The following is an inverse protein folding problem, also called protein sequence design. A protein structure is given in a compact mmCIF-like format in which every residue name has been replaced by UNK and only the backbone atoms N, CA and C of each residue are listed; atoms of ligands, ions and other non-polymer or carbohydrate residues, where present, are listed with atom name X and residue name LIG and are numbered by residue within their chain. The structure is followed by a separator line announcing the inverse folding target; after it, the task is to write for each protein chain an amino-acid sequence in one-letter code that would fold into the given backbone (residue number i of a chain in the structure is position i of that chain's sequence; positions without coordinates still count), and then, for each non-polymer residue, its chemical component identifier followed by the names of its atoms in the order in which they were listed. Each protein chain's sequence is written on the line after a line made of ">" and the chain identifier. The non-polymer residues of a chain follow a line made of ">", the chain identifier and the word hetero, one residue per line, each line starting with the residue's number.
data_IF_824542118767
#
_entry.id   IF_824542118767
#
_cell.length_a   1.000
_cell.length_b   1.000
_cell.length_c   1.000
_cell.angle_alpha   90.00
_cell.angle_beta   90.00
_cell.angle_gamma   90.00
#
_symmetry.space_group_name_H-M   'P 1'
#
loop_
_entity.id
_entity.type
_entity.pdbx_description
1 polymer ?
#
# COMPACT_ATOMS: atom_id res chain seq x y z
N UNK A 1 -9.17 -19.75 20.14
CA UNK A 1 -8.79 -19.78 18.33
C UNK A 1 -7.05 -19.99 18.54
N UNK A 2 -6.68 -20.98 17.98
CA UNK A 2 -5.68 -21.62 17.22
C UNK A 2 -4.68 -19.99 16.98
N UNK A 3 -3.20 -19.61 17.14
CA UNK A 3 -2.44 -18.76 16.26
C UNK A 3 -2.41 -19.00 14.77
N UNK A 4 -2.36 -18.19 14.48
CA UNK A 4 -2.35 -18.10 12.36
C UNK A 4 -0.38 -18.62 12.61
N UNK A 5 -0.18 -18.30 13.58
CA UNK A 5 1.22 -18.96 13.38
C UNK A 5 1.54 -20.20 14.60
N UNK A 6 0.80 -20.57 15.20
CA UNK A 6 0.57 -22.21 15.67
C UNK A 6 0.34 -23.20 14.44
N UNK A 7 -0.89 -22.74 14.15
CA UNK A 7 -1.48 -23.50 12.53
C UNK A 7 -0.19 -23.58 11.71
N UNK A 8 0.36 -22.51 11.12
CA UNK A 8 1.84 -22.57 10.12
C UNK A 8 2.73 -23.65 10.68
N UNK A 9 3.04 -23.70 12.06
CA UNK A 9 3.84 -24.06 13.13
C UNK A 9 3.39 -25.72 12.78
N UNK A 10 2.60 -25.92 13.16
CA UNK A 10 2.06 -27.58 12.86
C UNK A 10 2.30 -27.88 11.26
N UNK A 11 1.55 -27.24 10.67
CA UNK A 11 1.64 -27.58 9.18
C UNK A 11 3.46 -27.77 8.43
N UNK A 12 4.39 -27.11 8.96
CA UNK A 12 5.94 -26.92 8.62
C UNK A 12 6.29 -28.32 9.47
N UNK A 13 6.18 -28.56 10.43
CA UNK A 13 6.27 -29.94 11.34
C UNK A 13 5.71 -31.37 10.77
N UNK A 14 4.68 -30.81 10.09
CA UNK A 14 3.96 -32.13 9.90
C UNK A 14 4.45 -32.63 7.96
N UNK A 15 4.88 -31.85 7.45
CA UNK A 15 5.02 -31.36 5.94
C UNK A 15 6.35 -31.59 5.69
N UNK A 16 6.86 -30.90 6.57
CA UNK A 16 8.44 -30.47 6.00
C UNK A 16 8.62 -29.57 4.83
N UNK A 17 7.63 -28.55 4.90
CA UNK A 17 7.63 -27.27 3.82
C UNK A 17 8.35 -26.30 4.45
N UNK A 18 8.54 -25.34 3.46
CA UNK A 18 9.32 -23.62 3.93
C UNK A 18 8.12 -23.18 4.40
N UNK A 19 8.52 -21.92 5.31
CA UNK A 19 7.62 -20.72 6.01
C UNK A 19 8.08 -19.97 4.58
N UNK A 20 7.14 -19.43 3.95
CA UNK A 20 6.93 -17.45 3.79
C UNK A 20 6.53 -16.91 4.15
N UNK A 21 7.41 -16.18 4.67
CA UNK A 21 6.66 -15.03 5.37
C UNK A 21 5.97 -13.71 4.55
N UNK A 22 5.00 -13.01 5.15
CA UNK A 22 4.30 -12.25 4.33
C UNK A 22 4.99 -11.22 3.79
N UNK A 23 6.03 -10.42 5.21
CA UNK A 23 6.86 -8.89 4.91
C UNK A 23 7.86 -9.50 5.25
N UNK A 24 8.29 -10.07 6.40
CA UNK A 24 9.50 -10.36 7.15
C UNK A 24 10.32 -11.12 6.53
N UNK A 25 11.24 -11.06 5.09
CA UNK A 25 12.13 -11.79 4.57
C UNK A 25 12.35 -10.82 3.68
N UNK A 26 13.91 -11.05 3.44
CA UNK A 26 14.82 -10.11 2.73
C UNK A 26 14.49 -10.31 1.08
N UNK A 27 13.91 -11.39 0.39
CA UNK A 27 13.52 -11.65 -0.62
C UNK A 27 12.33 -11.17 -0.91
N UNK A 28 11.49 -11.07 -0.30
CA UNK A 28 9.83 -10.73 -0.09
C UNK A 28 9.90 -9.18 0.01
N UNK A 29 10.92 -8.64 0.72
CA UNK A 29 10.97 -7.06 0.55
C UNK A 29 11.60 -6.28 -0.98
N UNK A 30 13.13 -7.57 -1.19
CA UNK A 30 13.77 -7.04 -1.99
C UNK A 30 12.61 -6.97 -3.57
N UNK A 31 11.86 -8.21 -3.79
CA UNK A 31 10.79 -8.44 -4.55
C UNK A 31 9.62 -7.72 -4.26
N UNK A 32 9.21 -7.01 -3.46
CA UNK A 32 8.52 -5.55 -3.39
C UNK A 32 8.98 -4.60 -3.53
N UNK A 33 9.77 -4.35 -3.33
CA UNK A 33 10.68 -3.08 -4.05
C UNK A 33 11.40 -2.47 -5.66
N UNK A 34 11.05 -3.99 -6.49
CA UNK A 34 10.85 -4.17 -7.86
C UNK A 34 10.00 -2.76 -8.15
N UNK A 35 8.54 -2.66 -8.29
CA UNK A 35 7.63 -1.62 -8.07
C UNK A 35 8.21 -0.51 -8.34
N UNK A 36 9.92 -0.30 -7.60
CA UNK A 36 10.19 1.21 -7.28
C UNK A 36 10.54 0.96 -8.62
N UNK A 37 11.27 0.36 -8.74
CA UNK A 37 12.09 -0.02 -10.47
C UNK A 37 11.55 0.58 -11.61
N UNK A 38 10.27 -0.17 -11.99
CA UNK A 38 8.94 0.19 -12.90
C UNK A 38 8.79 1.51 -12.89
N UNK A 39 8.81 1.88 -11.61
CA UNK A 39 7.80 3.43 -11.56
C UNK A 39 8.66 4.66 -12.30
N UNK A 40 10.26 4.03 -11.76
CA UNK A 40 11.23 5.17 -12.16
C UNK A 40 11.59 4.98 -13.55
N UNK A 41 11.11 4.08 -14.40
CA UNK A 41 11.54 3.16 -15.87
C UNK A 41 10.67 4.23 -16.19
N UNK A 42 9.27 3.98 -15.87
CA UNK A 42 8.05 4.52 -16.48
C UNK A 42 7.97 6.59 -16.42
N UNK A 43 8.77 7.02 -15.29
CA UNK A 43 8.04 8.29 -14.97
C UNK A 43 9.52 8.54 -14.56
N UNK A 44 10.68 8.86 -15.16
CA UNK A 44 11.90 9.20 -15.28
C UNK A 44 12.50 10.66 -14.43
N UNK A 45 11.37 11.24 -14.84
CA UNK A 45 11.20 12.47 -14.37
C UNK A 45 10.62 13.18 -12.83
N UNK A 46 10.08 12.07 -12.10
CA UNK A 46 9.53 11.84 -10.87
C UNK A 46 10.84 12.22 -10.11
N UNK A 47 10.34 13.81 -9.51
CA UNK A 47 10.85 14.38 -8.37
C UNK A 47 11.06 13.49 -7.11
N UNK A 48 12.20 12.71 -7.04
CA UNK A 48 11.90 11.17 -5.95
C UNK A 48 12.04 12.03 -4.37
N UNK A 49 10.51 12.16 -4.50
CA UNK A 49 10.11 11.49 -2.97
C UNK A 49 8.68 10.80 -2.96
N UNK A 50 8.93 9.38 -3.03
CA UNK A 50 8.32 8.29 -2.28
C UNK A 50 7.30 8.30 -1.47
N UNK A 51 6.28 8.12 -1.46
CA UNK A 51 4.86 8.03 -0.38
C UNK A 51 5.10 6.27 -0.22
N UNK A 52 6.13 5.51 0.52
CA UNK A 52 6.07 4.62 0.80
C UNK A 52 4.80 4.18 2.01
N UNK A 53 4.10 3.14 1.43
CA UNK A 53 2.91 2.52 2.21
C UNK A 53 3.27 2.27 3.81
N UNK A 54 4.24 1.22 3.68
CA UNK A 54 5.42 0.54 4.76
C UNK A 54 6.40 0.48 3.98
N UNK A 55 7.82 0.07 5.22
CA UNK A 55 9.19 -0.10 4.54
C UNK A 55 10.57 0.79 5.53
N UNK A 56 11.68 -0.41 5.22
CA UNK A 56 12.83 -0.22 5.89
C UNK A 56 13.54 1.33 5.66
N UNK A 57 13.02 2.19 4.71
CA UNK A 57 13.79 3.30 4.57
C UNK A 57 12.58 4.61 4.30
N UNK A 58 11.24 4.50 5.37
CA UNK A 58 10.38 5.84 5.40
C UNK A 58 10.86 6.75 6.26
N UNK A 59 10.73 8.19 5.64
CA UNK A 59 10.99 9.15 6.24
C UNK A 59 10.25 9.75 6.92
N UNK A 60 8.95 9.85 6.90
CA UNK A 60 7.39 10.25 7.60
C UNK A 60 6.75 8.65 7.61
N UNK A 61 6.26 9.08 8.41
CA UNK A 61 4.79 8.26 8.32
C UNK A 61 3.52 9.44 8.60
N UNK A 62 2.66 8.81 7.79
CA UNK A 62 0.99 9.70 7.74
C UNK A 62 -0.31 8.79 8.23
N UNK A 63 -0.40 8.57 9.20
CA UNK A 63 -1.81 8.41 9.78
C UNK A 63 -3.19 8.49 9.06
N UNK A 64 -4.22 7.72 8.62
CA UNK A 64 -5.13 8.08 7.67
C UNK A 64 -6.29 7.30 8.55
N UNK A 65 -7.25 8.18 8.73
CA UNK A 65 -8.56 8.04 9.00
C UNK A 65 -9.75 6.72 8.04
N UNK A 66 -10.28 5.84 8.61
CA UNK A 66 -11.07 4.65 7.83
C UNK A 66 -11.98 5.47 6.92
N UNK A 67 -12.38 6.60 7.39
CA UNK A 67 -14.12 7.41 6.77
C UNK A 67 -12.79 8.03 5.68
N UNK A 68 -11.67 8.26 5.77
CA UNK A 68 -10.58 9.02 4.62
C UNK A 68 -10.43 8.15 3.47
N UNK A 69 -10.09 7.05 4.25
CA UNK A 69 -9.83 5.71 3.17
C UNK A 69 -11.19 5.54 2.61
N UNK A 70 -11.94 5.06 3.16
CA UNK A 70 -13.02 4.94 2.00
C UNK A 70 -13.58 5.74 0.93
N UNK A 71 -13.35 7.22 1.75
CA UNK A 71 -13.66 8.09 0.05
C UNK A 71 -12.58 7.94 -1.17
N UNK A 72 -11.39 7.57 -0.59
CA UNK A 72 -10.30 7.68 -1.44
C UNK A 72 -10.58 6.12 -2.32
N UNK A 73 -11.07 5.35 -2.09
CA UNK A 73 -11.47 4.47 -2.72
C UNK A 73 -12.60 4.95 -3.64
N UNK A 74 -13.70 5.51 -2.86
CA UNK A 74 -14.83 6.13 -4.08
C UNK A 74 -13.89 6.39 -4.87
N UNK A 75 -13.00 7.78 -5.23
CA UNK A 75 -12.45 8.13 -5.94
C UNK A 75 -11.55 7.38 -7.07
N UNK A 76 -11.02 6.15 -6.58
CA UNK A 76 -10.65 5.53 -7.57
C UNK A 76 -11.46 4.59 -8.10
N UNK A 77 -12.71 4.46 -7.75
CA UNK A 77 -13.69 3.76 -8.80
C UNK A 77 -14.47 5.24 -9.32
N UNK A 78 -14.31 6.21 -8.87
CA UNK A 78 -15.85 7.14 -9.82
C UNK A 78 -14.11 7.97 -10.79
N UNK A 79 -13.22 7.77 -10.47
CA UNK A 79 -12.33 8.70 -11.37
C UNK A 79 -11.40 8.17 -11.56
N UNK A 80 -11.06 7.21 -11.11
CA UNK A 80 -9.68 6.83 -12.04
C UNK A 80 -10.38 5.18 -12.54
N UNK A 81 -11.42 4.98 -12.20
CA UNK A 81 -12.15 3.43 -12.95
C UNK A 81 -11.30 2.58 -12.64
N UNK A 82 -10.85 2.28 -11.57
CA UNK A 82 -9.95 0.83 -10.94
C UNK A 82 -10.84 0.72 -9.78
N UNK A 83 -10.86 -0.82 -9.28
CA UNK A 83 -11.44 -1.19 -8.45
C UNK A 83 -10.27 -1.27 -7.42
N UNK A 84 -10.52 -1.12 -6.15
CA UNK A 84 -9.39 -1.17 -5.35
C UNK A 84 -9.83 -1.33 -3.47
N UNK A 85 -9.35 -1.82 -3.03
CA UNK A 85 -9.78 -2.60 -1.58
C UNK A 85 -9.38 -1.13 -1.04
N UNK A 86 -10.21 -1.13 0.31
CA UNK A 86 -9.56 0.47 1.53
C UNK A 86 -8.05 0.20 1.79
N UNK A 87 -7.40 -0.66 1.67
CA UNK A 87 -5.67 -0.66 1.94
C UNK A 87 -4.98 -0.17 1.18
N UNK A 88 -5.86 -1.02 -0.22
CA UNK A 88 -5.25 -0.12 -1.25
C UNK A 88 -5.10 1.06 -1.81
N UNK A 89 -6.09 2.04 -0.95
CA UNK A 89 -6.32 3.34 -1.37
C UNK A 89 -5.45 4.47 -0.07
N UNK A 90 -4.80 3.76 0.78
CA UNK A 90 -4.42 4.23 1.82
C UNK A 90 -3.41 5.36 1.53
N UNK A 91 -2.31 5.06 0.22
CA UNK A 91 -1.97 6.07 -0.17
C UNK A 91 -2.31 7.28 -0.86
N UNK A 92 -3.34 6.82 -1.61
CA UNK A 92 -4.15 8.57 -2.51
C UNK A 92 -4.73 9.15 -0.88
N UNK A 93 -4.97 8.40 -0.04
CA UNK A 93 -5.35 9.32 1.46
C UNK A 93 -3.81 10.19 1.63
N UNK A 94 -3.24 9.78 1.74
CA UNK A 94 -1.84 10.19 2.30
C UNK A 94 -2.05 11.70 1.39
N UNK A 95 -1.18 11.09 0.40
CA UNK A 95 -1.07 12.20 -0.83
C UNK A 95 -2.07 13.30 -0.98
N UNK A 96 -3.81 13.27 -0.50
CA UNK A 96 -4.44 14.05 -0.31
C UNK A 96 -4.51 14.96 1.31
N UNK A 97 -3.96 14.16 1.85
CA UNK A 97 -3.90 14.23 3.14
C UNK A 97 -3.20 16.18 3.64
N UNK A 98 -3.98 16.93 4.75
CA UNK A 98 -3.22 18.44 5.13
C UNK A 98 -2.14 18.38 5.64
N UNK A 99 -1.87 17.32 6.68
CA UNK A 99 -0.55 16.92 6.67
C UNK A 99 0.53 16.90 5.61
N UNK A 100 0.21 15.92 4.97
CA UNK A 100 1.30 15.99 3.46
C UNK A 100 1.16 17.23 3.27
N UNK A 101 -0.31 18.14 2.43
CA UNK A 101 0.20 19.29 1.85
C UNK A 101 1.14 20.46 2.54
N UNK A 102 1.61 20.38 3.59
CA UNK A 102 1.68 21.00 4.48
C UNK A 102 3.18 21.15 5.04
N UNK A 103 3.58 19.75 4.18
CA UNK A 103 5.45 19.26 4.68
C UNK A 103 5.79 19.59 3.40
N UNK A 104 7.01 20.41 3.86
CA UNK A 104 8.04 20.60 2.77
C UNK A 104 8.72 19.71 2.03
N UNK A 105 7.94 18.76 2.04
CA UNK A 105 8.23 17.84 0.62
C UNK A 105 6.71 17.66 -0.30
N UNK A 106 5.61 18.35 0.21
CA UNK A 106 4.69 18.66 -0.88
C UNK A 106 5.02 20.04 -1.35
N UNK A 107 5.88 20.79 -1.11
CA UNK A 107 6.09 21.87 -2.03
C UNK A 107 7.07 21.75 -2.95
N UNK A 108 8.02 21.00 -2.65
CA UNK A 108 9.30 20.88 -3.18
C UNK A 108 9.14 19.76 -4.42
N UNK A 109 7.82 19.36 -4.50
CA UNK A 109 7.62 18.09 -5.19
C UNK A 109 6.76 18.71 -6.78
N UNK A 110 7.40 18.46 -7.77
CA UNK A 110 6.13 18.14 -9.03
C UNK A 110 5.81 17.25 -9.38
N UNK A 111 6.09 16.29 -9.09
CA UNK A 111 5.38 14.85 -9.11
C UNK A 111 5.34 13.96 -8.30
N UNK A 112 4.50 13.39 -7.81
CA UNK A 112 3.93 12.06 -6.73
C UNK A 112 3.07 11.21 -7.58
N UNK A 113 3.72 9.81 -7.29
CA UNK A 113 3.41 8.80 -7.57
C UNK A 113 2.64 8.23 -6.39
N UNK A 114 1.54 7.29 -6.45
CA UNK A 114 1.18 6.84 -5.65
C UNK A 114 0.68 5.54 -5.85
N UNK A 115 1.28 4.41 -5.21
CA UNK A 115 1.25 3.15 -5.77
C UNK A 115 -0.55 2.35 -4.50
N UNK A 116 -1.15 1.92 -5.80
CA UNK A 116 -2.19 1.45 -5.49
C UNK A 116 -2.16 -0.31 -4.97
N UNK A 117 -2.07 -0.41 -3.83
CA UNK A 117 -1.42 -2.08 -3.14
C UNK A 117 -1.98 -2.95 -3.80
N UNK A 118 -3.41 -2.89 -3.54
CA UNK A 118 -4.86 -4.01 -3.57
C UNK A 118 -5.84 -3.82 -3.94
N UNK A 119 -6.10 -5.02 -4.77
CA UNK A 119 -7.50 -4.53 -5.35
C UNK A 119 -8.34 -5.43 -5.09
N UNK A 120 -8.07 -6.79 -4.16
CA UNK A 120 -8.86 -7.93 -3.71
C UNK A 120 -10.31 -7.44 -3.34
N UNK A 121 -11.31 -7.22 -4.22
CA UNK A 121 -12.30 -6.31 -3.63
C UNK A 121 -14.16 -7.53 -3.65
N UNK A 122 -13.95 -7.97 -2.18
CA UNK A 122 -15.42 -8.00 -2.48
C UNK A 122 -16.72 -6.81 -3.01
N UNK A 123 -17.38 -7.26 -4.12
CA UNK A 123 -18.15 -6.31 -4.34
C UNK A 123 -19.68 -6.29 -3.43
N UNK A 124 -20.13 -7.11 -2.88
CA UNK A 124 -20.82 -7.20 -1.95
C UNK A 124 -20.73 -6.19 -1.04
N UNK A 125 -19.58 -6.49 -0.50
CA UNK A 125 -19.39 -5.30 0.52
C UNK A 125 -18.85 -4.06 0.05
N UNK A 126 -17.95 -3.78 -1.20
CA UNK A 126 -18.07 -3.05 -1.91
C UNK A 126 -18.89 -1.63 -1.87
N UNK A 127 -20.25 -2.32 -2.26
CA UNK A 127 -21.30 -1.27 -3.01
C UNK A 127 -21.65 -0.86 -1.52
N UNK A 128 -21.46 -1.10 -0.57
CA UNK A 128 -22.38 -0.26 0.46
C UNK A 128 -21.08 0.82 1.34
N UNK A 129 -20.14 0.74 -0.01
CA UNK A 129 -19.01 1.70 0.23
C UNK A 129 -18.76 2.53 -1.19
N UNK A 130 -19.92 2.37 -2.00
CA UNK A 130 -20.16 3.40 -3.31
C UNK A 130 -21.20 4.26 -3.22
#
# INVERSE_FOLDING_TARGET
>A
MQSREETATNVLQETGAALIHAHDDGRIISGQGTISLELLEQAPRMDTKRVPISGLRCRNVITVDDTETIKAMRLCYEILKVAVEPSGAIGLVGALSNSFRNNLAWKECNQIAIILSEGNVDLGSAVEFI
#
